data_IF_965281065388
#
_entry.id   IF_965281065388
#
_cell.length_a   1.000
_cell.length_b   1.000
_cell.length_c   1.000
_cell.angle_alpha   90.00
_cell.angle_beta   90.00
_cell.angle_gamma   90.00
#
_symmetry.space_group_name_H-M   'P 1'
#
loop_
_entity.id
_entity.type
_entity.pdbx_description
1 polymer ?
#
# COMPACT_ATOMS: atom_id res chain seq x y z
N UNK A 1 18.50 24.76 8.71
CA UNK A 1 18.46 22.94 9.13
C UNK A 1 17.30 22.64 9.78
N UNK A 2 16.40 22.48 9.81
CA UNK A 2 14.96 22.52 10.52
C UNK A 2 15.52 21.24 11.74
N UNK A 3 15.77 21.54 12.68
CA UNK A 3 15.27 20.24 14.00
C UNK A 3 14.25 19.79 14.01
N UNK A 4 13.42 19.53 13.53
CA UNK A 4 12.30 18.88 14.24
C UNK A 4 11.85 18.07 15.49
N UNK A 5 12.05 18.47 16.45
CA UNK A 5 12.26 17.81 17.45
C UNK A 5 10.97 16.54 17.17
N UNK A 6 11.69 15.33 17.56
CA UNK A 6 11.25 14.17 17.14
C UNK A 6 9.88 14.11 18.79
N UNK A 7 8.35 14.28 18.20
CA UNK A 7 7.48 13.99 18.94
C UNK A 7 7.19 12.65 19.27
N UNK A 8 6.86 11.77 20.64
CA UNK A 8 6.67 10.55 20.52
C UNK A 8 5.78 10.40 19.77
N UNK A 9 5.39 9.14 18.95
CA UNK A 9 3.93 8.48 17.88
C UNK A 9 2.66 8.38 18.95
N UNK A 10 3.12 8.01 20.20
CA UNK A 10 1.96 8.32 21.34
C UNK A 10 1.06 9.89 21.27
N UNK A 11 1.74 10.50 21.34
CA UNK A 11 1.60 12.20 21.29
C UNK A 11 0.55 12.57 20.35
N UNK A 12 1.18 12.01 19.22
CA UNK A 12 0.54 12.36 17.97
C UNK A 12 -0.53 11.82 17.74
N UNK A 13 -1.28 10.86 18.48
CA UNK A 13 -2.29 10.41 18.19
C UNK A 13 -2.05 8.93 17.85
N UNK A 14 -1.26 8.27 16.76
CA UNK A 14 -1.09 6.81 16.08
C UNK A 14 -1.41 6.00 17.28
N UNK A 15 -2.28 4.93 16.28
CA UNK A 15 -2.77 3.91 17.00
C UNK A 15 -1.99 2.46 16.98
N UNK A 16 -2.02 1.44 17.74
CA UNK A 16 -1.81 0.36 17.73
C UNK A 16 -1.07 -0.07 16.74
N UNK A 17 -0.15 -1.07 16.07
CA UNK A 17 0.19 -1.96 14.63
C UNK A 17 -1.06 -2.92 15.01
N UNK A 18 -1.84 -3.69 13.85
CA UNK A 18 -2.82 -4.52 14.12
C UNK A 18 -2.11 -5.71 13.80
N UNK A 19 -2.21 -7.21 13.73
CA UNK A 19 -1.84 -8.53 13.70
C UNK A 19 -1.42 -8.36 12.19
N UNK A 20 -2.06 -7.81 11.22
CA UNK A 20 -2.36 -8.05 9.68
C UNK A 20 -0.88 -6.94 9.35
N UNK A 21 -0.14 -6.19 10.20
CA UNK A 21 1.10 -5.59 9.84
C UNK A 21 2.24 -5.89 10.05
N UNK A 22 2.12 -7.51 10.58
CA UNK A 22 3.28 -7.90 11.28
C UNK A 22 4.15 -8.46 9.92
N UNK A 23 5.63 -7.79 10.14
CA UNK A 23 6.52 -7.83 9.17
C UNK A 23 6.71 -7.02 7.87
N UNK A 24 5.55 -5.71 8.32
CA UNK A 24 6.02 -4.41 7.17
C UNK A 24 7.02 -3.57 8.18
N UNK A 25 8.07 -3.27 7.08
CA UNK A 25 9.57 -2.84 7.50
C UNK A 25 8.80 -0.96 8.35
N UNK A 26 7.71 -0.72 8.23
CA UNK A 26 7.27 0.46 8.57
C UNK A 26 7.24 0.73 10.15
N UNK A 27 7.23 -0.52 10.51
CA UNK A 27 6.84 -0.29 12.05
C UNK A 27 8.05 -0.08 12.75
N UNK A 28 7.62 0.95 13.96
CA UNK A 28 8.60 1.81 14.73
C UNK A 28 8.08 1.16 16.60
N UNK A 29 8.79 0.59 17.17
CA UNK A 29 8.71 0.58 18.17
C UNK A 29 9.01 1.21 19.29
N UNK A 30 8.22 2.22 20.11
CA UNK A 30 8.27 2.99 21.34
C UNK A 30 7.39 2.62 22.03
N UNK A 31 8.35 2.81 23.48
CA UNK A 31 7.59 2.33 24.67
C UNK A 31 7.10 1.14 24.95
N UNK A 32 6.94 0.24 24.03
CA UNK A 32 6.86 -1.31 24.26
C UNK A 32 5.61 -1.22 23.24
N UNK A 33 5.45 -0.41 22.44
CA UNK A 33 3.98 -0.56 22.15
C UNK A 33 4.89 0.23 20.43
N UNK A 34 4.02 -0.84 19.36
CA UNK A 34 4.41 -1.02 18.27
C UNK A 34 3.10 0.28 17.26
N UNK A 35 3.82 1.11 16.40
CA UNK A 35 3.08 1.73 15.49
C UNK A 35 3.48 1.96 14.32
N UNK A 36 2.50 2.07 13.53
CA UNK A 36 2.84 2.55 11.55
C UNK A 36 3.96 4.11 11.69
N UNK A 37 4.56 4.20 10.88
CA UNK A 37 5.81 5.29 10.57
C UNK A 37 4.76 6.23 9.51
N UNK A 38 3.45 5.22 9.05
CA UNK A 38 3.15 6.17 7.70
C UNK A 38 1.68 6.30 7.95
N UNK A 39 0.89 5.67 8.95
CA UNK A 39 -0.37 6.01 9.15
C UNK A 39 -0.60 6.00 10.55
N UNK A 40 -1.41 6.92 10.82
CA UNK A 40 -2.27 7.26 12.53
C UNK A 40 -2.96 6.11 12.50
N UNK A 41 -3.73 5.43 11.95
CA UNK A 41 -4.88 4.57 11.93
C UNK A 41 -4.40 3.12 11.13
N UNK A 42 -3.67 2.51 11.25
CA UNK A 42 -3.22 1.11 10.26
C UNK A 42 -4.72 0.42 10.31
N UNK A 43 -5.77 0.17 11.73
CA UNK A 43 -6.75 -0.64 11.45
C UNK A 43 -7.98 -0.21 9.93
N UNK A 44 -8.20 1.33 10.23
CA UNK A 44 -8.77 1.75 8.98
C UNK A 44 -8.43 1.72 7.59
N UNK A 45 -7.10 1.85 7.52
CA UNK A 45 -6.40 1.42 6.41
C UNK A 45 -6.45 -0.37 5.82
N UNK A 46 -6.46 -1.43 6.82
CA UNK A 46 -6.83 -2.69 6.14
C UNK A 46 -8.13 -2.84 6.26
N UNK A 47 -9.34 -1.76 7.04
CA UNK A 47 -10.36 -1.63 6.45
C UNK A 47 -11.07 -1.67 5.08
N UNK A 48 -10.44 -0.54 4.47
CA UNK A 48 -10.72 -0.18 3.55
C UNK A 48 -9.98 -1.39 2.26
N UNK A 49 -9.16 -2.43 2.58
CA UNK A 49 -8.31 -3.22 1.33
C UNK A 49 -6.99 -3.33 1.87
N UNK A 50 -6.25 -4.03 1.20
CA UNK A 50 -4.69 -4.31 1.54
C UNK A 50 -4.14 -2.68 1.53
N UNK A 51 -3.58 -2.69 2.53
CA UNK A 51 -2.13 -1.71 2.55
C UNK A 51 -1.14 -1.20 1.38
N UNK A 52 -1.22 -0.13 0.75
CA UNK A 52 -0.28 -0.16 -0.36
C UNK A 52 1.48 0.12 0.08
N UNK A 53 1.71 0.52 1.36
CA UNK A 53 2.78 -0.02 1.73
C UNK A 53 3.21 -1.22 2.54
N UNK A 54 2.31 -2.03 2.30
CA UNK A 54 2.45 -3.53 3.27
C UNK A 54 3.40 -4.23 1.96
N UNK A 55 4.99 -4.22 2.96
CA UNK A 55 6.29 -4.95 2.26
C UNK A 55 5.67 -6.35 2.34
N UNK A 56 4.80 -7.03 2.92
CA UNK A 56 4.85 -8.43 3.20
C UNK A 56 3.27 -8.80 2.58
N UNK A 57 2.51 -7.91 2.38
CA UNK A 57 1.41 -8.41 1.43
C UNK A 57 1.18 -7.77 0.28
N UNK A 58 1.64 -8.67 -0.72
CA UNK A 58 1.51 -8.40 -2.41
C UNK A 58 -0.28 -8.58 -2.54
N UNK A 59 -0.73 -7.63 -3.12
CA UNK A 59 -1.82 -7.88 -4.10
C UNK A 59 -2.04 -9.27 -5.15
N UNK A 60 -2.77 -9.54 -4.82
CA UNK A 60 -2.69 -10.87 -5.84
C UNK A 60 -3.00 -10.50 -7.49
N UNK A 61 -2.67 -9.94 -7.97
CA UNK A 61 -3.05 -9.25 -9.39
C UNK A 61 -3.11 -10.70 -10.43
N UNK A 62 -4.54 -11.02 -10.59
CA UNK A 62 -4.90 -12.51 -11.44
C UNK A 62 -4.52 -11.32 -12.53
N UNK A 63 -3.42 -11.65 -13.28
CA UNK A 63 -3.48 -11.50 -14.57
C UNK A 63 -4.49 -12.46 -15.25
N UNK A 64 -5.63 -12.15 -15.26
CA UNK A 64 -6.54 -12.41 -16.86
C UNK A 64 -5.34 -12.02 -17.75
N UNK A 65 -4.90 -12.98 -18.46
CA UNK A 65 -4.38 -13.59 -19.34
C UNK A 65 -5.59 -13.71 -20.86
N UNK A 66 -6.05 -11.96 -20.65
CA UNK A 66 -7.07 -12.03 -21.24
C UNK A 66 -6.43 -11.72 -22.98
N UNK A 67 -6.38 -13.57 -23.25
CA UNK A 67 -6.46 -13.69 -25.24
C UNK A 67 -6.87 -13.21 -25.77
N UNK A 68 -6.45 -11.53 -26.29
CA UNK A 68 -6.97 -10.85 -27.50
C UNK A 68 -6.95 -11.65 -28.50
N UNK A 69 -7.68 -11.73 -29.46
CA UNK A 69 -7.93 -12.70 -30.88
C UNK A 69 -6.77 -11.94 -31.84
N UNK A 70 -6.37 -12.42 -32.19
CA UNK A 70 -5.61 -11.57 -33.71
C UNK A 70 -6.39 -10.74 -34.36
N UNK A 71 -7.40 -11.08 -34.62
CA UNK A 71 -8.47 -10.26 -35.41
C UNK A 71 -8.83 -8.56 -34.39
N UNK A 72 -9.04 -8.92 -33.11
CA UNK A 72 -9.21 -7.45 -32.97
C UNK A 72 -7.89 -6.66 -32.60
N UNK A 73 -6.94 -7.06 -32.20
CA UNK A 73 -4.86 -6.41 -32.06
C UNK A 73 -5.42 -5.90 -33.42
N UNK A 74 -5.33 -6.71 -34.64
CA UNK A 74 -5.12 -5.95 -36.67
C UNK A 74 -6.22 -4.97 -35.97
N UNK A 75 -7.29 -5.04 -35.97
CA UNK A 75 -8.45 -3.87 -35.88
C UNK A 75 -7.93 -2.76 -35.40
N UNK A 76 -7.38 -3.23 -34.29
CA UNK A 76 -6.91 -1.69 -32.72
C UNK A 76 -5.79 -1.00 -33.58
N UNK A 77 -4.77 -1.63 -33.90
CA UNK A 77 -3.90 -1.16 -34.98
C UNK A 77 -4.12 -0.34 -36.10
N UNK A 78 -4.75 -0.76 -36.83
CA UNK A 78 -5.22 -0.12 -38.12
C UNK A 78 -6.23 1.58 -37.51
N UNK A 79 -6.51 1.30 -36.16
CA UNK A 79 -7.83 2.27 -35.92
C UNK A 79 -6.44 3.05 -35.51
N UNK A 80 -5.51 3.28 -34.98
CA UNK A 80 -4.65 4.01 -34.03
C UNK A 80 -3.36 4.59 -35.22
N UNK A 81 -3.06 4.04 -36.11
CA UNK A 81 -2.65 4.83 -37.50
C UNK A 81 -3.32 5.43 -38.25
N UNK A 82 -4.55 5.55 -38.22
CA UNK A 82 -5.42 7.12 -38.65
C UNK A 82 -5.07 8.28 -37.95
N UNK A 83 -4.73 8.42 -37.73
CA UNK A 83 -4.30 9.71 -36.40
C UNK A 83 -3.30 10.91 -37.48
#
# INVERSE_FOLDING_TARGET
>A
MQKQVLKSYNERNFKNVIEKCSGCERIVEENGVQFCKTFMQPEAKWHLGICNFATHAKPEITVVTIRVNPLKAAKRASAKGKK
#
